data_IF_078193587067
#
_entry.id   IF_078193587067
#
_cell.length_a   1.000
_cell.length_b   1.000
_cell.length_c   1.000
_cell.angle_alpha   90.00
_cell.angle_beta   90.00
_cell.angle_gamma   90.00
#
_symmetry.space_group_name_H-M   'P 1'
#
loop_
_entity.id
_entity.type
_entity.pdbx_description
1 polymer ?
#
# COMPACT_ATOMS: atom_id res chain seq x y z
N UNK A 1 8.11 -15.98 -20.74
CA UNK A 1 8.04 -14.69 -21.48
C UNK A 1 9.51 -14.25 -20.81
N UNK A 2 9.91 -13.82 -22.08
CA UNK A 2 11.34 -13.30 -21.78
C UNK A 2 11.30 -12.16 -21.11
N UNK A 3 12.25 -11.41 -19.94
CA UNK A 3 12.19 -10.54 -18.81
C UNK A 3 12.09 -9.00 -18.69
N UNK A 4 11.96 -8.37 -18.36
CA UNK A 4 11.16 -6.97 -18.61
C UNK A 4 12.31 -6.11 -18.11
N UNK A 5 13.60 -6.20 -17.61
CA UNK A 5 14.49 -5.35 -17.39
C UNK A 5 16.05 -6.12 -17.88
N UNK A 6 16.63 -4.75 -18.80
CA UNK A 6 17.74 -4.40 -19.50
C UNK A 6 18.55 -5.41 -20.50
N UNK A 7 19.18 -4.74 -20.98
CA UNK A 7 20.77 -5.56 -21.79
C UNK A 7 21.06 -6.38 -21.36
N UNK A 8 20.63 -7.63 -20.98
CA UNK A 8 21.44 -8.42 -20.27
C UNK A 8 21.03 -10.10 -20.30
N UNK A 9 22.01 -10.94 -21.41
CA UNK A 9 21.72 -12.02 -21.54
C UNK A 9 21.44 -12.69 -20.32
N UNK A 10 21.80 -12.67 -19.01
CA UNK A 10 21.97 -13.28 -17.86
C UNK A 10 21.07 -13.22 -16.78
N UNK A 11 20.37 -14.15 -15.89
CA UNK A 11 19.79 -13.95 -14.67
C UNK A 11 20.49 -12.98 -13.52
N UNK A 12 20.25 -12.25 -13.35
CA UNK A 12 21.24 -11.15 -12.30
C UNK A 12 20.42 -11.50 -11.03
N UNK A 13 21.22 -11.73 -9.98
CA UNK A 13 20.80 -11.86 -8.44
C UNK A 13 20.82 -10.71 -7.84
N UNK A 14 19.31 -10.19 -8.00
CA UNK A 14 19.24 -8.75 -7.51
C UNK A 14 17.64 -8.05 -7.65
N UNK A 15 16.80 -8.81 -7.50
CA UNK A 15 15.58 -7.49 -8.25
C UNK A 15 15.23 -6.42 -7.21
N UNK A 16 15.59 -5.23 -7.22
CA UNK A 16 15.31 -4.03 -6.34
C UNK A 16 13.79 -4.18 -6.11
N UNK A 17 13.61 -4.68 -4.87
CA UNK A 17 12.06 -4.30 -4.57
C UNK A 17 11.25 -3.20 -4.55
N UNK A 18 10.29 -3.62 -4.72
CA UNK A 18 9.61 -2.03 -5.54
C UNK A 18 9.13 -1.53 -3.83
N UNK A 19 9.73 -0.32 -3.42
CA UNK A 19 9.24 -0.18 -1.89
C UNK A 19 7.76 0.97 -2.04
N UNK A 20 6.48 0.11 -1.72
CA UNK A 20 5.47 0.44 -1.26
C UNK A 20 5.64 1.15 -0.02
N UNK A 21 4.69 2.06 0.25
CA UNK A 21 4.59 3.00 1.44
C UNK A 21 3.29 3.13 1.18
N UNK A 22 2.99 2.65 3.07
CA UNK A 22 1.46 2.82 3.58
C UNK A 22 1.55 3.42 4.88
N UNK A 23 0.94 4.09 5.04
CA UNK A 23 0.26 5.15 6.68
C UNK A 23 -1.04 4.20 6.80
N UNK A 24 -0.49 3.80 8.57
CA UNK A 24 -1.64 3.35 9.15
C UNK A 24 -1.52 4.45 10.47
N UNK A 25 -3.26 5.01 9.84
CA UNK A 25 -3.39 5.79 11.52
C UNK A 25 -4.40 4.78 12.72
N UNK A 26 -4.22 4.54 13.74
CA UNK A 26 -5.23 3.62 14.65
C UNK A 26 -5.32 5.11 15.47
N UNK A 27 -6.71 5.10 16.04
CA UNK A 27 -7.37 6.38 16.92
C UNK A 27 -8.52 5.17 18.10
N UNK A 28 -7.55 5.49 19.38
CA UNK A 28 -8.15 4.90 20.37
C UNK A 28 -8.46 6.01 21.21
N UNK A 29 -9.79 6.01 22.38
CA UNK A 29 -9.55 6.37 23.65
C UNK A 29 -8.64 5.84 24.53
N UNK A 30 -8.49 6.36 25.77
CA UNK A 30 -7.22 5.86 26.87
C UNK A 30 -7.67 4.61 27.40
N UNK A 31 -8.37 4.14 27.94
CA UNK A 31 -9.31 2.99 28.14
C UNK A 31 -9.53 1.72 26.74
N UNK A 32 -9.26 2.20 25.96
CA UNK A 32 -9.61 1.49 24.64
C UNK A 32 -10.46 0.79 24.58
N UNK A 33 -12.17 1.30 25.24
CA UNK A 33 -13.26 1.18 24.93
C UNK A 33 -13.70 1.63 23.07
N UNK A 34 -13.44 2.29 23.13
CA UNK A 34 -13.72 3.16 21.76
C UNK A 34 -12.54 3.24 20.24
N UNK A 35 -13.03 2.98 19.69
CA UNK A 35 -11.65 2.40 17.91
C UNK A 35 -12.00 3.22 17.50
N UNK A 36 -12.20 3.86 16.57
CA UNK A 36 -11.78 4.59 14.93
C UNK A 36 -11.69 3.45 14.22
N UNK A 37 -12.53 3.25 12.68
CA UNK A 37 -11.95 2.29 11.82
C UNK A 37 -10.61 3.21 11.55
N UNK A 38 -9.35 2.41 11.06
CA UNK A 38 -8.31 2.25 11.05
C UNK A 38 -8.68 3.66 9.46
N UNK A 39 -7.77 4.37 9.61
CA UNK A 39 -7.40 5.34 8.06
C UNK A 39 -5.48 4.82 7.94
N UNK A 40 -6.15 4.36 6.65
CA UNK A 40 -4.87 3.65 5.82
C UNK A 40 -4.42 4.80 3.99
N UNK A 41 -3.29 5.50 4.38
CA UNK A 41 -3.11 6.03 2.98
C UNK A 41 -1.86 5.69 2.57
N UNK A 42 -2.30 5.66 1.33
CA UNK A 42 -1.32 4.87 -0.16
C UNK A 42 -1.56 5.59 -1.44
N UNK A 43 -0.23 4.71 -1.84
CA UNK A 43 -0.28 6.02 -3.45
C UNK A 43 -1.04 5.59 -4.12
N UNK A 44 -1.79 4.25 -4.83
CA UNK A 44 -2.70 3.77 -5.36
C UNK A 44 -3.90 3.98 -5.57
N UNK A 45 -4.69 4.65 -6.25
CA UNK A 45 -6.47 4.87 -6.50
C UNK A 45 -6.71 3.84 -5.88
N UNK A 46 -6.95 2.65 -6.78
CA UNK A 46 -7.63 1.31 -6.74
C UNK A 46 -5.68 0.01 -6.08
N UNK A 47 -5.71 0.02 -5.15
CA UNK A 47 -4.76 -1.36 -4.84
C UNK A 47 -5.18 -2.43 -5.10
N UNK A 48 -4.54 -3.43 -5.79
CA UNK A 48 -4.58 -4.64 -6.16
C UNK A 48 -4.94 -5.27 -5.50
N UNK A 49 -4.05 -5.64 -4.14
CA UNK A 49 -4.36 -6.30 -2.67
C UNK A 49 -5.59 -6.16 -2.26
N UNK A 50 -6.26 -5.29 -2.21
CA UNK A 50 -7.87 -4.91 -2.00
C UNK A 50 -8.78 -6.10 -3.07
N UNK A 51 -8.17 -6.90 -3.97
CA UNK A 51 -8.76 -7.67 -4.53
C UNK A 51 -10.40 -7.37 -5.16
N UNK A 52 -10.44 -5.67 -5.45
CA UNK A 52 -11.29 -5.15 -6.16
C UNK A 52 -12.60 -4.83 -5.15
N UNK A 53 -12.13 -4.89 -3.96
CA UNK A 53 -12.81 -4.48 -2.80
C UNK A 53 -12.60 -2.50 -2.10
N UNK A 54 -13.49 -2.38 -1.63
CA UNK A 54 -13.35 -1.10 -1.24
C UNK A 54 -12.71 -0.75 0.13
N UNK A 55 -11.75 0.08 0.56
CA UNK A 55 -11.03 -0.08 2.04
C UNK A 55 -12.70 -0.18 3.11
N UNK A 56 -13.60 0.47 2.90
CA UNK A 56 -15.06 0.60 3.98
C UNK A 56 -15.70 -0.79 3.88
N UNK A 57 -15.88 -1.65 2.79
CA UNK A 57 -15.54 -3.22 2.47
C UNK A 57 -14.80 -4.21 3.10
N UNK A 58 -13.83 -4.04 3.45
CA UNK A 58 -12.42 -4.16 4.12
C UNK A 58 -12.55 -3.98 5.99
N UNK A 59 -13.55 -3.16 6.10
CA UNK A 59 -13.11 -2.44 7.66
C UNK A 59 -12.50 -1.00 8.06
N UNK A 60 -11.81 -0.42 7.07
CA UNK A 60 -10.91 0.48 7.21
C UNK A 60 -11.53 1.87 6.20
N UNK A 61 -10.69 2.73 6.33
CA UNK A 61 -10.80 3.85 5.79
C UNK A 61 -9.59 4.52 4.93
N UNK A 62 -9.73 4.35 3.19
CA UNK A 62 -8.72 3.75 2.80
C UNK A 62 -8.31 5.70 1.66
N UNK A 63 -7.40 6.18 1.73
CA UNK A 63 -7.57 7.60 0.79
C UNK A 63 -5.82 7.16 0.35
N UNK A 64 -6.04 7.82 -1.32
CA UNK A 64 -5.18 7.90 -2.20
C UNK A 64 -4.69 9.08 -2.06
N UNK A 65 -3.07 9.39 -2.19
CA UNK A 65 -2.30 10.22 -2.27
C UNK A 65 -1.29 9.66 -3.58
N UNK A 66 -1.50 10.57 -4.36
CA UNK A 66 -0.33 10.41 -5.76
C UNK A 66 1.09 11.05 -5.53
N UNK A 67 0.74 12.11 -4.36
CA UNK A 67 2.20 13.17 -4.23
C UNK A 67 2.78 12.31 -2.99
N UNK A 68 2.02 11.04 -2.51
CA UNK A 68 2.66 11.01 -1.20
C UNK A 68 4.24 10.30 -1.62
N UNK A 69 5.07 10.69 -0.49
CA UNK A 69 6.27 10.22 -0.42
C UNK A 69 7.34 10.09 -2.25
N UNK A 70 7.89 11.49 -2.47
CA UNK A 70 8.46 11.45 -3.27
C UNK A 70 9.80 11.25 -2.56
N UNK A 71 10.82 10.18 -3.33
CA UNK A 71 11.66 9.57 -2.64
C UNK A 71 12.82 10.21 -3.80
#
# INVERSE_FOLDING_TARGET
MPPNCGLSDKQQSGVKGKKNWLTYLFTANADGSMKLPPLIIGKAQKPCVFKNKTGTQLGFYYRNNAKAWHG
#
